data_IF_271133781929
#
_entry.id   IF_271133781929
#
_cell.length_a   1.000
_cell.length_b   1.000
_cell.length_c   1.000
_cell.angle_alpha   90.00
_cell.angle_beta   90.00
_cell.angle_gamma   90.00
#
_symmetry.space_group_name_H-M   'P 1'
#
loop_
_entity.id
_entity.type
_entity.pdbx_description
1 polymer ?
#
# COMPACT_ATOMS: atom_id res chain seq x y z
N UNK A 1 6.69 27.43 -4.60
CA UNK A 1 5.85 28.47 -3.50
C UNK A 1 4.33 28.32 -3.82
N UNK A 2 4.18 28.47 -2.67
CA UNK A 2 2.23 28.27 -2.30
C UNK A 2 1.57 29.32 -3.18
N UNK A 3 0.38 29.47 -3.84
CA UNK A 3 -0.31 29.96 -4.84
C UNK A 3 -1.10 31.49 -4.04
N UNK A 4 -0.90 30.34 -2.63
CA UNK A 4 -1.78 31.78 -1.47
C UNK A 4 -0.17 32.93 -1.51
N UNK A 5 0.48 32.62 -1.48
CA UNK A 5 2.25 33.60 -1.63
C UNK A 5 2.27 34.26 -2.68
N UNK A 6 1.72 33.90 -3.78
CA UNK A 6 2.09 34.46 -4.94
C UNK A 6 1.05 35.61 -4.49
N UNK A 7 0.05 34.99 -4.36
CA UNK A 7 -1.22 36.44 -4.37
C UNK A 7 -1.01 37.28 -3.38
N UNK A 8 -0.53 37.07 -1.96
CA UNK A 8 -0.11 37.65 -1.05
C UNK A 8 0.84 38.94 -1.43
N UNK A 9 2.00 38.58 -2.25
CA UNK A 9 3.63 38.96 -2.87
C UNK A 9 2.73 39.98 -3.67
N UNK A 10 1.82 39.50 -4.64
CA UNK A 10 1.21 40.99 -5.86
C UNK A 10 0.47 41.61 -4.84
N UNK A 11 -0.26 41.24 -4.04
CA UNK A 11 -1.22 42.72 -2.85
C UNK A 11 -0.06 43.66 -2.34
N UNK A 12 0.59 43.35 -2.26
CA UNK A 12 1.96 43.55 -0.82
C UNK A 12 2.50 44.26 -1.91
N UNK A 13 2.86 44.39 -3.24
CA UNK A 13 3.21 45.06 -4.43
C UNK A 13 4.94 44.70 -4.28
N UNK A 14 5.05 43.22 -3.54
CA UNK A 14 6.57 42.88 -3.51
C UNK A 14 6.76 42.00 -5.11
N UNK A 15 5.74 41.65 -5.24
CA UNK A 15 5.65 40.70 -6.79
C UNK A 15 5.29 41.63 -8.09
N UNK A 16 5.80 41.72 -8.70
CA UNK A 16 5.19 42.41 -10.43
C UNK A 16 4.85 41.25 -11.13
N UNK A 17 3.67 40.79 -11.46
CA UNK A 17 3.00 39.93 -12.26
C UNK A 17 2.21 40.78 -13.72
N UNK A 18 2.73 40.54 -15.35
CA UNK A 18 1.72 41.32 -16.08
C UNK A 18 0.22 41.45 -15.85
N UNK A 19 -0.17 42.48 -16.31
CA UNK A 19 -1.55 42.15 -16.44
C UNK A 19 -2.28 41.03 -16.74
N UNK A 20 -2.22 40.81 -17.83
CA UNK A 20 -2.68 39.70 -18.51
C UNK A 20 -2.22 38.49 -18.11
N UNK A 21 -1.57 37.56 -17.16
CA UNK A 21 -1.10 36.57 -16.32
C UNK A 21 -1.49 36.80 -15.07
N UNK A 22 -2.56 37.66 -14.53
CA UNK A 22 -2.70 38.32 -13.02
C UNK A 22 -4.01 37.24 -12.97
N UNK A 23 -5.00 37.04 -13.92
CA UNK A 23 -6.04 36.17 -13.48
C UNK A 23 -6.17 34.62 -13.58
N UNK A 24 -4.42 34.07 -14.12
CA UNK A 24 -3.95 33.01 -14.13
C UNK A 24 -3.76 32.58 -12.33
N UNK A 25 -3.19 33.88 -11.64
CA UNK A 25 -2.42 33.31 -10.24
C UNK A 25 -3.65 33.44 -9.76
N UNK A 26 -4.86 34.10 -9.23
CA UNK A 26 -5.88 34.13 -8.82
C UNK A 26 -6.55 33.00 -8.88
N UNK A 27 -6.70 32.12 -10.08
CA UNK A 27 -7.66 31.63 -10.37
C UNK A 27 -6.52 29.79 -9.88
N UNK A 28 -5.59 29.48 -9.83
CA UNK A 28 -4.75 28.92 -9.12
C UNK A 28 -4.98 28.66 -7.69
N UNK A 29 -5.23 29.80 -7.13
CA UNK A 29 -5.38 30.45 -5.91
C UNK A 29 -6.71 29.79 -5.22
N UNK A 30 -8.09 30.29 -6.33
CA UNK A 30 -9.37 29.83 -6.33
C UNK A 30 -8.85 28.09 -6.35
N UNK A 31 -9.05 27.49 -7.01
CA UNK A 31 -8.57 25.76 -7.45
C UNK A 31 -7.91 25.54 -6.16
N UNK A 32 -6.86 25.74 -5.59
CA UNK A 32 -6.29 25.62 -4.52
C UNK A 32 -7.08 25.40 -2.96
N UNK A 33 -7.74 26.85 -2.96
CA UNK A 33 -9.25 27.10 -1.48
C UNK A 33 -10.06 26.04 -2.11
N UNK A 34 -10.37 25.78 -2.96
CA UNK A 34 -11.54 24.48 -3.19
C UNK A 34 -10.76 23.18 -3.00
N UNK A 35 -9.99 22.80 -3.18
CA UNK A 35 -9.46 21.56 -3.13
C UNK A 35 -8.97 21.26 -1.90
N UNK A 36 -8.40 22.28 -1.18
CA UNK A 36 -8.21 22.23 0.13
C UNK A 36 -9.57 22.28 0.68
N UNK A 37 -11.04 22.88 0.91
CA UNK A 37 -11.96 22.95 1.45
C UNK A 37 -12.49 21.58 1.29
N UNK A 38 -12.97 21.28 0.09
CA UNK A 38 -12.92 19.51 -0.25
C UNK A 38 -12.49 18.56 0.67
N UNK A 39 -10.89 18.56 0.35
CA UNK A 39 -10.32 17.87 1.32
C UNK A 39 -10.55 17.92 3.35
N UNK A 40 -10.92 18.83 3.92
CA UNK A 40 -11.63 19.22 5.24
C UNK A 40 -13.25 18.38 4.93
N UNK A 41 -13.86 19.01 3.98
CA UNK A 41 -15.08 17.89 4.11
C UNK A 41 -15.21 16.03 4.31
N UNK A 42 -13.90 16.06 3.59
CA UNK A 42 -13.96 14.26 4.01
C UNK A 42 -13.47 13.85 4.48
N UNK A 43 -12.51 14.19 5.58
CA UNK A 43 -11.58 14.08 6.86
C UNK A 43 -12.94 14.41 8.05
N UNK A 44 -13.77 13.09 8.46
CA UNK A 44 -14.82 13.56 9.41
C UNK A 44 -13.82 12.92 10.51
N UNK A 45 -12.76 14.10 11.36
CA UNK A 45 -12.47 14.07 12.11
C UNK A 45 -12.50 15.06 13.10
N UNK A 46 -13.07 15.14 14.36
CA UNK A 46 -13.86 15.50 14.91
C UNK A 46 -13.44 16.42 15.86
N UNK A 47 -11.90 17.15 15.62
CA UNK A 47 -11.44 18.52 16.03
C UNK A 47 -10.63 19.51 15.22
N UNK A 48 -11.18 19.63 13.58
CA UNK A 48 -11.05 20.36 12.39
C UNK A 48 -11.32 20.92 12.04
N UNK A 49 -12.58 21.06 12.35
CA UNK A 49 -13.81 22.07 11.91
C UNK A 49 -13.40 23.82 11.80
N UNK A 50 -12.30 23.97 11.35
CA UNK A 50 -12.10 25.65 11.24
C UNK A 50 -12.20 25.79 9.76
N UNK A 51 -13.62 25.56 9.61
CA UNK A 51 -13.99 25.96 8.10
C UNK A 51 -14.04 27.56 7.73
N UNK A 52 -13.18 27.70 6.65
CA UNK A 52 -12.17 28.97 6.00
C UNK A 52 -13.90 29.37 5.86
N UNK A 53 -13.74 31.02 7.12
CA UNK A 53 -14.73 31.94 5.85
C UNK A 53 -15.18 32.13 4.86
N UNK A 54 -16.17 32.29 4.53
CA UNK A 54 -16.44 32.85 2.95
C UNK A 54 -15.38 34.53 2.74
N UNK A 55 -15.76 35.19 3.34
CA UNK A 55 -15.30 36.25 3.35
C UNK A 55 -13.46 36.53 3.70
N UNK A 56 -12.56 35.42 4.75
CA UNK A 56 -11.31 35.09 5.06
C UNK A 56 -10.34 36.35 3.53
N UNK A 57 -9.56 36.66 4.35
CA UNK A 57 -8.68 37.34 3.15
C UNK A 57 -7.39 36.53 2.93
N UNK A 58 -6.98 36.40 2.08
CA UNK A 58 -5.33 35.87 1.55
C UNK A 58 -4.50 35.26 2.40
N UNK A 59 -4.53 36.52 3.27
CA UNK A 59 -3.45 36.28 4.60
C UNK A 59 -4.50 35.46 6.06
N UNK A 60 -5.75 35.58 5.85
CA UNK A 60 -6.28 34.53 7.05
C UNK A 60 -6.37 33.18 6.18
N UNK A 61 -6.24 32.49 5.02
CA UNK A 61 -6.48 32.08 4.07
C UNK A 61 -5.21 30.81 4.44
N UNK A 62 -4.32 31.99 4.12
CA UNK A 62 -2.93 30.79 3.61
C UNK A 62 -2.74 30.37 5.28
N UNK A 63 -3.02 31.45 6.19
CA UNK A 63 -2.42 30.88 7.99
C UNK A 63 -3.66 29.83 8.39
N UNK A 64 -4.61 29.70 7.97
CA UNK A 64 -5.10 28.78 8.33
C UNK A 64 -4.43 27.15 7.70
N UNK A 65 -4.43 27.76 6.35
CA UNK A 65 -4.20 26.09 5.51
C UNK A 65 -2.76 25.99 5.99
N UNK A 66 -1.63 26.69 6.47
CA UNK A 66 -0.55 26.23 6.73
C UNK A 66 -0.70 25.61 8.33
N UNK A 67 -1.70 25.95 9.59
CA UNK A 67 -2.02 25.47 10.49
C UNK A 67 -2.42 23.79 10.25
N UNK A 68 -3.20 23.80 9.49
CA UNK A 68 -4.35 22.81 9.24
C UNK A 68 -3.09 21.75 8.68
N UNK A 69 -1.83 22.41 7.64
CA UNK A 69 -0.86 21.07 7.33
C UNK A 69 -0.16 20.79 8.58
N UNK A 70 0.42 22.02 9.26
CA UNK A 70 1.11 21.45 10.49
C UNK A 70 0.66 20.71 11.26
N UNK A 71 -0.72 20.52 12.23
CA UNK A 71 -1.66 19.55 12.53
C UNK A 71 -1.56 18.50 11.81
N UNK A 72 -1.97 18.47 10.45
CA UNK A 72 -2.10 17.33 9.92
C UNK A 72 -0.65 16.18 9.54
N UNK A 73 0.54 16.98 9.45
CA UNK A 73 1.96 16.14 9.13
C UNK A 73 2.65 15.89 10.86
N UNK A 74 1.56 16.31 11.75
CA UNK A 74 2.07 16.29 13.26
C UNK A 74 1.26 14.56 13.24
N UNK A 75 -0.40 14.28 13.33
CA UNK A 75 -0.99 13.44 13.62
C UNK A 75 -0.46 12.39 12.37
N UNK A 76 0.05 12.69 11.04
CA UNK A 76 0.28 11.72 10.36
C UNK A 76 1.65 11.23 10.44
N UNK A 77 2.62 12.00 11.14
CA UNK A 77 4.22 11.87 11.18
C UNK A 77 4.49 10.01 12.07
N UNK A 78 3.85 10.22 12.73
CA UNK A 78 4.05 8.53 13.89
C UNK A 78 3.02 7.22 13.24
N UNK A 79 2.14 7.63 12.92
CA UNK A 79 1.15 6.83 12.07
C UNK A 79 1.58 5.93 10.73
N UNK A 80 2.27 7.50 9.86
CA UNK A 80 2.51 7.08 8.50
C UNK A 80 4.14 6.07 8.97
N UNK A 81 4.90 7.08 9.98
CA UNK A 81 6.43 5.74 10.12
C UNK A 81 6.23 4.57 10.15
N UNK A 82 5.00 4.45 11.30
CA UNK A 82 4.68 3.02 11.94
C UNK A 82 4.01 2.10 10.31
N UNK A 83 3.37 2.55 10.22
CA UNK A 83 3.32 1.42 9.30
C UNK A 83 4.04 1.42 7.82
N UNK A 84 5.23 2.79 7.57
CA UNK A 84 6.30 1.86 6.73
C UNK A 84 7.01 0.95 7.74
N UNK A 85 7.14 1.18 8.51
CA UNK A 85 8.02 0.41 9.62
C UNK A 85 7.74 -1.25 9.38
N UNK A 86 6.25 -1.67 9.52
CA UNK A 86 5.54 -2.81 9.56
C UNK A 86 5.31 -3.11 7.85
N UNK A 87 5.66 -2.53 6.86
CA UNK A 87 5.37 -2.72 5.83
C UNK A 87 6.63 -3.61 5.09
N UNK A 88 8.07 -2.58 5.83
CA UNK A 88 9.09 -3.06 5.33
C UNK A 88 9.62 -4.32 6.04
N UNK A 89 9.20 -4.68 7.86
CA UNK A 89 9.14 -5.87 8.10
C UNK A 89 8.18 -7.21 7.58
N UNK A 90 6.90 -6.78 7.21
CA UNK A 90 6.24 -7.65 6.40
C UNK A 90 7.44 -8.12 4.96
N UNK A 91 7.82 -7.10 4.30
CA UNK A 91 8.69 -7.61 2.44
C UNK A 91 9.82 -8.02 3.20
N UNK A 92 10.51 -7.40 4.62
CA UNK A 92 11.68 -8.58 4.49
C UNK A 92 11.60 -9.93 4.67
N UNK A 93 10.35 -10.08 6.12
CA UNK A 93 9.59 -11.57 6.63
C UNK A 93 9.27 -12.07 5.38
N UNK A 94 8.60 -12.08 4.35
CA UNK A 94 8.26 -12.58 3.18
C UNK A 94 9.24 -13.28 2.45
N UNK A 95 10.57 -12.09 1.87
CA UNK A 95 11.61 -12.33 1.17
C UNK A 95 12.55 -13.44 1.70
N UNK A 96 12.37 -13.38 3.33
CA UNK A 96 13.27 -14.53 3.48
C UNK A 96 12.26 -16.14 3.67
N UNK A 97 11.37 -15.63 3.82
CA UNK A 97 10.17 -16.72 4.16
C UNK A 97 9.51 -17.36 2.74
N UNK A 98 7.90 -17.48 2.97
CA UNK A 98 7.16 -17.95 1.04
C UNK A 98 7.94 -16.85 -0.16
N UNK A 99 8.79 -15.91 0.18
CA UNK A 99 8.96 -15.56 -1.14
C UNK A 99 10.20 -16.33 -2.06
N UNK A 100 11.07 -17.14 -1.02
CA UNK A 100 12.02 -17.84 -1.43
C UNK A 100 11.50 -19.47 -1.54
N UNK A 101 10.96 -19.76 -0.23
CA UNK A 101 10.62 -21.22 0.08
C UNK A 101 10.15 -21.88 -0.93
N UNK A 102 8.92 -21.22 -1.58
CA UNK A 102 8.08 -21.89 -2.15
C UNK A 102 8.51 -21.98 -3.15
N UNK A 103 9.76 -21.41 -4.47
CA UNK A 103 10.60 -22.19 -5.08
C UNK A 103 11.66 -23.38 -5.62
N UNK A 104 11.81 -23.36 -3.67
CA UNK A 104 12.69 -24.33 -3.83
C UNK A 104 11.61 -25.84 -3.27
N UNK A 105 10.41 -25.54 -2.58
CA UNK A 105 9.49 -26.32 -2.15
C UNK A 105 8.99 -27.26 -3.67
N UNK A 106 8.11 -26.38 -4.62
CA UNK A 106 7.82 -26.54 -5.71
C UNK A 106 9.42 -27.57 -6.75
N UNK A 107 10.21 -27.19 -6.52
CA UNK A 107 11.76 -28.32 -6.87
C UNK A 107 11.51 -29.39 -6.33
N UNK A 108 11.55 -29.59 -4.68
CA UNK A 108 11.72 -30.80 -4.13
C UNK A 108 10.42 -31.42 -4.19
N UNK A 109 9.25 -31.12 -4.12
CA UNK A 109 8.40 -32.16 -3.90
C UNK A 109 7.61 -32.87 -5.01
N UNK A 110 8.27 -32.96 -6.14
CA UNK A 110 7.52 -33.57 -7.18
C UNK A 110 8.92 -34.79 -7.73
N UNK A 111 8.51 -35.87 -7.96
CA UNK A 111 9.19 -37.23 -8.40
C UNK A 111 9.93 -36.94 -9.38
N UNK A 112 11.19 -37.14 -10.10
CA UNK A 112 12.10 -37.02 -10.76
C UNK A 112 11.67 -37.02 -12.30
N UNK A 113 10.97 -38.22 -12.41
CA UNK A 113 10.39 -38.06 -14.05
C UNK A 113 9.37 -36.92 -14.12
N UNK A 114 8.80 -36.63 -13.41
CA UNK A 114 7.52 -35.67 -13.47
C UNK A 114 8.17 -34.36 -13.13
N UNK A 115 9.19 -34.11 -12.18
CA UNK A 115 9.72 -32.84 -11.96
C UNK A 115 9.28 -31.77 -12.70
N UNK A 116 9.76 -31.77 -13.89
CA UNK A 116 9.70 -30.29 -14.83
C UNK A 116 7.89 -30.15 -15.34
N UNK A 117 6.98 -31.26 -15.03
CA UNK A 117 6.04 -30.99 -15.39
C UNK A 117 5.40 -30.49 -14.23
N UNK A 118 5.83 -30.92 -13.05
CA UNK A 118 5.27 -30.04 -11.85
C UNK A 118 5.59 -29.08 -11.25
N UNK A 119 6.92 -28.58 -12.03
CA UNK A 119 7.10 -27.06 -11.59
C UNK A 119 6.59 -26.26 -12.35
N UNK A 120 6.49 -26.57 -14.04
CA UNK A 120 5.30 -25.79 -14.79
C UNK A 120 4.09 -25.54 -14.34
N UNK A 121 3.66 -26.32 -13.72
CA UNK A 121 2.27 -26.61 -12.99
C UNK A 121 2.22 -25.13 -11.59
N UNK A 122 2.84 -25.80 -10.79
CA UNK A 122 3.51 -25.09 -9.69
C UNK A 122 3.63 -23.40 -9.59
N UNK A 123 4.40 -22.84 -10.71
CA UNK A 123 4.58 -21.99 -11.47
C UNK A 123 3.52 -21.10 -11.96
N UNK A 124 2.80 -21.89 -13.06
CA UNK A 124 1.77 -21.72 -13.77
C UNK A 124 0.56 -21.30 -13.00
N UNK A 125 -0.09 -21.77 -11.82
CA UNK A 125 -1.19 -21.61 -10.60
C UNK A 125 -0.51 -20.63 -10.12
N UNK A 126 1.25 -20.44 -9.42
CA UNK A 126 1.29 -19.17 -8.84
C UNK A 126 0.83 -17.93 -9.66
N UNK A 127 0.88 -17.68 -10.84
CA UNK A 127 1.33 -16.56 -11.73
C UNK A 127 -0.26 -16.43 -11.92
N UNK A 128 -0.87 -17.24 -11.94
CA UNK A 128 -2.95 -17.05 -12.54
C UNK A 128 -3.15 -16.58 -11.18
N UNK A 129 -2.74 -16.72 -9.96
CA UNK A 129 -3.80 -16.54 -8.75
C UNK A 129 -2.83 -15.55 -8.52
N UNK A 130 -1.43 -14.98 -8.72
CA UNK A 130 -1.09 -13.73 -8.18
C UNK A 130 -1.25 -12.63 -9.45
N UNK A 131 -2.05 -12.99 -10.42
CA UNK A 131 -2.60 -12.13 -11.79
C UNK A 131 -4.29 -11.80 -11.56
N UNK A 132 -4.65 -12.88 -10.56
CA UNK A 132 -6.32 -12.58 -10.37
C UNK A 132 -6.10 -11.69 -8.89
N UNK A 133 -5.16 -11.75 -8.26
CA UNK A 133 -5.52 -10.59 -6.93
C UNK A 133 -4.95 -9.81 -7.08
N UNK A 134 -4.09 -9.33 -8.12
CA UNK A 134 -3.68 -8.21 -8.66
C UNK A 134 -4.70 -7.34 -8.89
N UNK A 135 -5.44 -7.90 -10.32
CA UNK A 135 -6.80 -7.38 -10.58
C UNK A 135 -7.71 -7.35 -9.35
N UNK A 136 -8.36 -8.36 -8.87
CA UNK A 136 -9.18 -8.14 -7.68
C UNK A 136 -8.97 -7.57 -6.36
N UNK A 137 -7.47 -6.76 -6.15
CA UNK A 137 -7.24 -6.01 -4.74
C UNK A 137 -7.96 -4.66 -5.13
N UNK A 138 -7.58 -3.98 -5.95
CA UNK A 138 -7.98 -2.67 -6.51
C UNK A 138 -9.82 -2.54 -6.31
N UNK A 139 -10.52 -3.65 -6.76
CA UNK A 139 -11.98 -3.79 -6.72
C UNK A 139 -12.46 -3.69 -5.43
N UNK A 140 -12.19 -4.60 -4.82
CA UNK A 140 -11.84 -4.92 -2.92
C UNK A 140 -11.66 -3.46 -2.44
N UNK A 141 -10.62 -2.51 -2.67
CA UNK A 141 -9.94 -1.34 -1.82
C UNK A 141 -11.15 -0.77 -2.07
N UNK A 142 -12.32 -0.42 -3.12
CA UNK A 142 -13.79 0.47 -3.55
C UNK A 142 -15.05 -0.14 -2.72
N UNK A 143 -14.88 -1.20 -2.10
CA UNK A 143 -16.13 -2.16 -1.77
C UNK A 143 -15.82 -2.18 -0.25
N UNK A 144 -14.59 -2.20 0.32
CA UNK A 144 -14.16 -2.71 1.75
C UNK A 144 -13.40 -1.40 2.18
N UNK A 145 -13.65 -1.03 3.42
CA UNK A 145 -12.47 -0.18 4.27
C UNK A 145 -11.03 -1.26 4.37
N UNK A 146 -9.91 -0.43 4.18
CA UNK A 146 -8.42 -0.85 3.94
C UNK A 146 -8.65 -1.64 5.39
N UNK A 147 -8.72 -0.96 6.55
CA UNK A 147 -8.42 -2.24 8.06
C UNK A 147 -9.21 -3.53 8.23
N UNK A 148 -10.60 -3.73 7.33
CA UNK A 148 -11.47 -5.13 7.24
C UNK A 148 -9.85 -5.79 6.51
N UNK A 149 -9.74 -5.42 4.98
CA UNK A 149 -9.06 -6.08 4.19
C UNK A 149 -8.08 -6.44 4.29
N UNK A 150 -6.92 -5.75 4.86
CA UNK A 150 -5.93 -6.01 6.13
C UNK A 150 -6.27 -6.82 6.89
N UNK A 151 -6.74 -7.06 7.67
CA UNK A 151 -7.51 -7.89 8.75
C UNK A 151 -7.48 -9.25 8.19
N UNK A 152 -8.44 -9.49 7.21
CA UNK A 152 -8.41 -10.57 6.60
C UNK A 152 -7.11 -11.04 5.93
N UNK A 153 -6.31 -10.17 5.11
CA UNK A 153 -5.09 -11.13 4.75
C UNK A 153 -4.29 -11.52 6.07
N UNK A 154 -4.08 -11.05 7.23
CA UNK A 154 -3.60 -10.60 7.89
C UNK A 154 -3.79 -12.50 8.84
N UNK A 155 -5.36 -12.72 9.00
CA UNK A 155 -5.83 -14.23 9.02
C UNK A 155 -5.61 -14.92 8.08
N UNK A 156 -5.65 -14.90 6.95
CA UNK A 156 -5.57 -15.83 5.67
C UNK A 156 -3.76 -16.04 5.63
N UNK A 157 -2.96 -15.36 5.94
CA UNK A 157 -1.42 -15.53 6.84
C UNK A 157 -1.45 -16.44 7.85
N UNK A 158 -2.18 -16.25 9.07
CA UNK A 158 -2.37 -17.05 10.01
C UNK A 158 -2.49 -18.51 9.39
N UNK A 159 -3.43 -18.89 8.52
CA UNK A 159 -4.38 -19.95 8.29
C UNK A 159 -3.39 -20.78 7.61
N UNK A 160 -2.31 -19.72 6.43
CA UNK A 160 -1.31 -20.34 5.74
C UNK A 160 -0.62 -21.15 6.50
N UNK A 161 0.10 -20.44 7.97
CA UNK A 161 0.90 -20.76 8.81
C UNK A 161 0.53 -21.99 9.69
N UNK A 162 -0.69 -22.60 9.69
CA UNK A 162 -0.88 -23.74 10.25
C UNK A 162 -1.19 -24.87 9.41
N UNK A 163 -1.38 -24.20 8.15
CA UNK A 163 -0.83 -25.10 6.72
C UNK A 163 0.25 -25.92 6.61
N UNK A 164 0.84 -25.06 6.94
CA UNK A 164 2.32 -24.91 6.30
C UNK A 164 3.09 -26.46 7.64
N UNK A 165 2.79 -25.94 8.77
CA UNK A 165 3.12 -26.37 10.02
C UNK A 165 3.10 -27.74 9.99
N UNK A 166 1.61 -28.14 9.33
CA UNK A 166 0.64 -29.52 9.83
C UNK A 166 0.93 -30.60 8.39
N UNK A 167 0.68 -30.05 7.55
CA UNK A 167 0.34 -30.48 6.13
C UNK A 167 1.33 -30.74 4.83
N UNK A 168 2.69 -29.43 5.05
CA UNK A 168 3.67 -29.68 3.88
C UNK A 168 4.33 -30.24 4.92
N UNK A 169 5.27 -31.43 4.30
CA UNK A 169 6.36 -32.33 4.85
C UNK A 169 7.84 -31.51 4.60
N UNK A 170 8.75 -31.71 5.76
CA UNK A 170 9.89 -31.00 5.41
C UNK A 170 10.64 -31.75 4.77
N UNK A 171 11.47 -30.61 3.70
CA UNK A 171 12.17 -31.56 2.45
C UNK A 171 13.33 -31.04 2.43
N UNK A 172 13.99 -30.30 3.79
CA UNK A 172 15.42 -29.86 4.03
C UNK A 172 16.13 -31.03 3.81
N UNK A 173 17.41 -31.45 3.45
CA UNK A 173 18.32 -32.25 3.32
C UNK A 173 17.62 -33.32 3.40
N UNK A 174 16.84 -34.00 2.39
CA UNK A 174 16.54 -35.03 1.86
C UNK A 174 16.88 -35.38 0.48
N UNK A 175 17.81 -36.47 0.10
CA UNK A 175 17.73 -36.66 -1.31
C UNK A 175 16.26 -36.93 -1.55
N UNK A 176 16.05 -36.56 -2.71
CA UNK A 176 14.78 -36.45 -4.00
C UNK A 176 14.25 -37.82 -4.44
N UNK A 177 15.49 -38.84 -4.25
CA UNK A 177 14.87 -40.11 -4.33
C UNK A 177 14.33 -40.74 -2.87
N UNK A 178 14.79 -40.24 -1.78
CA UNK A 178 13.77 -40.62 -0.64
C UNK A 178 12.50 -39.61 -0.26
N UNK A 179 12.58 -38.57 -0.92
CA UNK A 179 11.26 -37.89 -1.23
C UNK A 179 10.25 -38.42 -1.34
N UNK A 180 10.40 -39.21 -2.69
CA UNK A 180 9.43 -39.95 -3.10
C UNK A 180 8.92 -41.35 -2.47
N UNK A 181 9.91 -41.78 -1.69
CA UNK A 181 9.97 -43.12 -0.67
C UNK A 181 9.05 -42.21 0.69
N UNK A 182 8.91 -41.14 0.99
CA UNK A 182 8.02 -40.68 2.39
C UNK A 182 6.54 -40.07 1.46
N UNK A 183 6.81 -39.53 0.73
CA UNK A 183 5.55 -39.33 0.03
C UNK A 183 4.68 -40.50 -0.99
N UNK A 184 5.33 -41.87 -0.63
CA UNK A 184 4.17 -43.12 -0.74
C UNK A 184 4.24 -43.59 -2.23
N UNK A 185 4.94 -42.91 -2.95
CA UNK A 185 4.96 -42.94 -4.38
C UNK A 185 6.12 -43.95 -4.77
N UNK A 186 7.45 -44.37 -4.42
CA UNK A 186 8.13 -45.70 -4.68
C UNK A 186 8.01 -47.18 -4.18
N UNK A 187 7.77 -47.61 -5.01
CA UNK A 187 7.36 -49.43 -4.85
C UNK A 187 8.99 -49.94 -3.87
N UNK A 188 8.91 -50.00 -2.73
CA UNK A 188 9.75 -51.10 -2.14
C UNK A 188 10.14 -51.98 -2.59
N UNK A 189 11.41 -51.92 -3.50
CA UNK A 189 12.18 -53.06 -4.11
C UNK A 189 13.31 -53.40 -3.33
#
# INVERSE_FOLDING_TARGET
>A
ESAANAVIAIEAGERFVAEKDRPGVYAAYDKAKAAFTEAQSQEESPRQSSVIPADATYTETSALAAEATAAAKQSLGFKSMLVLFCLIGFIAAHAIGQGTVIWVFIGEIFPNDHRAAGQALGSATHWVCAAVLSFLFPIAMQHFEPGVLFGFFAFMMVLQLVWVVTLVPETKGIPLEEMQARLGIAEEN
#
